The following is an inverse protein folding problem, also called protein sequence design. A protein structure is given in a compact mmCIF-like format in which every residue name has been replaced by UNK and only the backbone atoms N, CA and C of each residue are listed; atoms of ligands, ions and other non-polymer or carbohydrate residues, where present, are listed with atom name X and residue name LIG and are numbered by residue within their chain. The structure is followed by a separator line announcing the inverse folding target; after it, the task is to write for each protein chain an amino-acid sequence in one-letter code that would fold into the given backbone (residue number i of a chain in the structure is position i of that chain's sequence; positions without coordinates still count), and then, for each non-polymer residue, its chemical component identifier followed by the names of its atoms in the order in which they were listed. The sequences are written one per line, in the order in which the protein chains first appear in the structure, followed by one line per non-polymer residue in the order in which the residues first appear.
data_IF_646697285137
#
_entry.id   IF_646697285137
#
_cell.length_a   1.000
_cell.length_b   1.000
_cell.length_c   1.000
_cell.angle_alpha   90.00
_cell.angle_beta   90.00
_cell.angle_gamma   90.00
#
_symmetry.space_group_name_H-M   'P 1'
#
loop_
_entity.id
_entity.type
_entity.pdbx_description
1 polymer ?
#
# COMPACT_ATOMS: atom_id res chain seq x y z
N UNK A 1 0.11 10.12 28.41
CA UNK A 1 0.39 11.10 27.09
C UNK A 1 1.96 10.90 26.05
N UNK A 2 1.32 10.37 25.05
CA UNK A 2 3.28 10.39 24.34
C UNK A 2 2.76 10.87 23.21
N UNK A 3 4.14 11.21 22.64
CA UNK A 3 4.17 11.87 21.61
C UNK A 3 5.12 10.79 20.55
N UNK A 4 3.83 10.78 19.33
CA UNK A 4 3.73 9.26 18.81
C UNK A 4 4.41 9.97 17.18
N UNK A 5 5.43 9.31 16.23
CA UNK A 5 5.65 9.72 15.42
C UNK A 5 5.70 8.61 14.51
N UNK A 6 4.46 8.90 13.22
CA UNK A 6 4.25 7.96 12.33
C UNK A 6 5.49 8.09 11.19
N UNK A 7 6.22 7.59 10.27
CA UNK A 7 6.48 7.51 9.05
C UNK A 7 6.06 6.48 7.88
N UNK A 8 5.62 7.08 7.37
CA UNK A 8 4.64 5.89 5.99
C UNK A 8 4.42 6.93 4.98
N UNK A 9 4.12 6.30 3.87
CA UNK A 9 3.51 7.01 2.34
C UNK A 9 1.75 7.17 2.81
N UNK A 10 1.70 8.27 3.30
CA UNK A 10 0.08 8.50 3.86
C UNK A 10 -0.45 8.68 2.70
N UNK A 11 0.31 9.56 2.43
CA UNK A 11 -0.55 10.42 0.74
C UNK A 11 -0.25 9.04 -0.71
N UNK A 12 0.47 8.24 -0.75
CA UNK A 12 -0.26 6.87 -1.64
C UNK A 12 -1.42 6.91 -1.78
N UNK A 13 -1.69 6.01 -2.75
CA UNK A 13 -2.80 5.16 -3.42
C UNK A 13 -2.32 3.75 -3.11
N UNK A 14 -1.62 3.27 -2.67
CA UNK A 14 -0.74 2.21 -2.90
C UNK A 14 -1.51 1.46 -1.52
N UNK A 15 -1.59 0.10 -1.19
CA UNK A 15 -1.46 -0.56 0.01
C UNK A 15 -0.88 0.24 0.89
N UNK A 16 0.56 0.13 0.94
CA UNK A 16 1.50 0.60 2.00
C UNK A 16 0.67 2.18 2.69
N UNK A 17 0.60 3.03 1.84
CA UNK A 17 -0.73 4.19 1.72
C UNK A 17 -1.83 3.95 2.43
N UNK A 18 -2.74 3.10 2.34
CA UNK A 18 -4.23 2.70 3.02
C UNK A 18 -3.33 1.70 4.79
N UNK A 19 -2.31 0.98 4.58
CA UNK A 19 -2.01 1.08 6.03
C UNK A 19 -1.31 2.39 6.69
N UNK A 20 -0.84 2.99 6.29
CA UNK A 20 -0.43 4.05 6.92
C UNK A 20 -1.82 4.82 7.82
N UNK A 21 -2.61 5.44 6.71
CA UNK A 21 -3.45 6.02 6.96
C UNK A 21 -3.98 5.21 8.20
N UNK A 22 -4.82 4.03 8.09
CA UNK A 22 -5.45 3.17 8.85
C UNK A 22 -4.58 3.01 10.55
N UNK A 23 -3.41 3.17 10.43
CA UNK A 23 -2.80 3.30 11.67
C UNK A 23 -2.84 4.67 12.25
N UNK A 24 -2.80 5.78 11.17
CA UNK A 24 -2.63 7.42 11.64
C UNK A 24 -4.26 7.34 12.37
N UNK A 25 -5.14 6.72 11.62
CA UNK A 25 -6.49 7.18 12.37
C UNK A 25 -7.11 6.45 13.44
N UNK A 26 -6.41 5.09 13.74
CA UNK A 26 -6.59 4.86 14.76
C UNK A 26 -5.46 5.38 16.39
N UNK A 27 -4.23 5.60 16.12
CA UNK A 27 -3.78 6.50 16.59
C UNK A 27 -4.13 8.11 17.07
N UNK A 28 -4.87 8.49 16.09
CA UNK A 28 -5.48 9.76 16.18
C UNK A 28 -6.56 9.65 16.89
N UNK A 29 -7.48 8.48 17.25
CA UNK A 29 -8.86 8.66 17.94
C UNK A 29 -8.17 7.87 19.57
N UNK A 30 -6.94 7.84 19.88
CA UNK A 30 -6.13 7.71 20.94
C UNK A 30 -6.08 9.46 22.00
N UNK A 31 -5.59 8.97 23.44
CA UNK A 31 -5.15 10.46 23.96
C UNK A 31 -3.10 10.61 23.65
N UNK A 32 -2.80 9.99 22.05
CA UNK A 32 -1.70 10.29 22.22
C UNK A 32 -1.35 11.55 21.19
N UNK A 33 -0.68 12.17 20.67
CA UNK A 33 0.03 13.42 20.16
C UNK A 33 0.65 12.73 18.64
N UNK A 34 -0.35 12.71 17.60
CA UNK A 34 0.77 11.80 16.54
C UNK A 34 1.00 13.21 15.51
N UNK A 35 2.44 12.62 14.81
CA UNK A 35 3.00 13.34 14.12
C UNK A 35 3.30 12.61 13.42
N UNK A 36 3.28 13.24 11.83
CA UNK A 36 3.66 12.09 10.45
C UNK A 36 4.77 13.01 9.47
N UNK A 37 5.54 12.30 9.35
CA UNK A 37 6.65 12.19 7.93
C UNK A 37 6.01 11.14 7.14
N UNK A 38 5.39 12.18 6.05
CA UNK A 38 5.21 11.35 5.03
C UNK A 38 6.46 11.27 3.96
N UNK A 39 6.48 9.97 3.12
CA UNK A 39 7.18 9.26 2.34
C UNK A 39 6.65 9.20 1.44
N UNK A 40 7.41 9.24 0.05
CA UNK A 40 7.25 8.89 -1.23
C UNK A 40 7.03 7.23 -1.50
N UNK A 41 6.54 7.06 -2.05
CA UNK A 41 6.23 5.27 -2.21
C UNK A 41 6.81 5.00 -3.76
N UNK A 42 7.83 4.47 -3.45
CA UNK A 42 9.03 4.57 -4.77
C UNK A 42 8.59 5.32 -5.97
N UNK A 43 8.41 5.67 -7.20
CA UNK A 43 8.28 6.27 -8.13
C UNK A 43 6.73 6.98 -8.43
N UNK A 44 5.35 5.93 -7.70
CA UNK A 44 4.01 6.21 -7.69
C UNK A 44 3.91 7.81 -7.83
N UNK A 45 3.55 8.50 -8.75
CA UNK A 45 2.72 9.33 -8.93
C UNK A 45 1.27 9.40 -8.51
N UNK A 46 0.69 8.35 -8.26
CA UNK A 46 -0.67 7.35 -7.47
C UNK A 46 -0.97 8.42 -6.05
N UNK A 47 -1.16 9.35 -5.98
CA UNK A 47 -1.13 10.10 -4.96
C UNK A 47 -3.24 10.83 -4.11
N UNK A 48 -3.16 10.79 -2.91
CA UNK A 48 -4.84 11.38 -2.72
C UNK A 48 -4.26 12.72 -3.45
N UNK A 49 -5.14 13.85 -4.41
CA UNK A 49 -4.71 14.57 -4.47
C UNK A 49 -5.89 15.93 -3.55
N UNK A 50 -7.19 15.60 -2.89
CA UNK A 50 -8.08 16.43 -2.65
C UNK A 50 -8.72 15.49 -1.84
N UNK A 51 -9.45 16.55 -0.81
CA UNK A 51 -10.78 15.83 -0.31
C UNK A 51 -10.48 15.75 1.35
N UNK A 52 -11.22 15.51 2.43
CA UNK A 52 -10.94 15.94 3.85
C UNK A 52 -9.89 15.11 4.36
N UNK A 53 -9.55 13.91 3.60
CA UNK A 53 -8.31 12.75 4.19
C UNK A 53 -7.01 13.82 3.70
N UNK A 54 -6.93 14.47 2.59
CA UNK A 54 -5.96 15.30 2.35
C UNK A 54 -5.74 16.10 3.59
N UNK A 55 -6.52 16.95 3.45
CA UNK A 55 -6.56 18.05 4.28
C UNK A 55 -5.97 17.76 5.74
N UNK A 56 -6.74 16.79 6.31
CA UNK A 56 -5.92 16.07 7.44
C UNK A 56 -4.68 15.45 7.41
N UNK A 57 -4.05 14.86 6.35
CA UNK A 57 -2.55 14.55 6.91
C UNK A 57 -1.93 15.48 6.18
N UNK A 58 -2.45 16.64 4.86
CA UNK A 58 -1.45 18.06 4.91
C UNK A 58 -1.30 18.83 6.30
N UNK A 59 -2.57 18.39 7.78
CA UNK A 59 -2.41 18.94 8.47
C UNK A 59 -1.22 18.64 9.49
N UNK A 60 -1.17 16.80 9.34
CA UNK A 60 -0.18 16.58 10.45
C UNK A 60 1.61 16.66 10.12
N UNK A 61 1.36 16.63 8.52
CA UNK A 61 2.50 16.49 8.14
C UNK A 61 3.07 18.44 8.53
N UNK A 62 2.19 19.10 9.07
CA UNK A 62 2.36 20.77 8.68
C UNK A 62 2.99 20.82 10.10
N UNK A 63 2.06 19.93 11.09
CA UNK A 63 2.26 20.48 12.41
C UNK A 63 4.02 20.08 13.11
N UNK A 64 3.72 18.80 12.21
CA UNK A 64 5.19 17.72 12.71
C UNK A 64 6.35 18.40 11.65
N UNK A 65 6.28 18.99 11.17
CA UNK A 65 7.46 19.76 10.37
C UNK A 65 7.76 21.26 11.46
N UNK A 66 6.67 21.85 11.52
CA UNK A 66 6.64 22.86 12.69
C UNK A 66 7.46 22.15 13.91
N UNK A 67 6.71 21.35 14.76
CA UNK A 67 7.69 21.08 15.59
C UNK A 67 9.39 20.93 15.13
N UNK A 68 9.70 19.82 14.34
CA UNK A 68 11.04 19.69 14.23
C UNK A 68 12.15 21.05 13.66
N UNK A 69 10.87 22.24 13.29
CA UNK A 69 12.00 23.11 13.18
C UNK A 69 12.18 24.12 14.34
N UNK A 70 11.35 23.81 15.24
CA UNK A 70 11.34 24.65 16.47
C UNK A 70 12.39 23.81 17.46
N UNK A 71 12.48 22.81 16.97
CA UNK A 71 13.75 21.73 17.60
C UNK A 71 13.14 21.06 18.90
N UNK A 72 11.99 20.90 18.91
CA UNK A 72 10.90 20.08 19.61
C UNK A 72 10.77 18.61 19.14
N UNK A 73 11.57 18.47 18.18
CA UNK A 73 11.12 16.89 17.73
C UNK A 73 11.55 16.02 18.34
N UNK A 74 11.44 15.36 19.92
CA UNK A 74 10.97 14.82 20.75
C UNK A 74 9.83 13.33 20.39
N UNK A 75 10.01 12.78 19.74
CA UNK A 75 8.99 11.67 19.82
C UNK A 75 8.95 10.14 20.79
N UNK A 76 8.51 10.05 21.48
CA UNK A 76 8.47 9.00 22.38
C UNK A 76 8.99 7.55 21.55
N UNK A 77 7.64 7.71 20.78
CA UNK A 77 7.47 6.16 19.77
C UNK A 77 7.37 6.49 18.58
N UNK A 78 8.24 5.39 17.46
CA UNK A 78 8.14 5.74 16.45
C UNK A 78 7.43 4.60 15.61
N UNK A 79 6.69 4.82 14.76
CA UNK A 79 5.48 3.82 13.71
C UNK A 79 6.26 3.69 12.30
N UNK A 80 6.91 3.25 11.64
CA UNK A 80 7.29 3.22 9.96
C UNK A 80 6.92 2.36 9.41
N UNK A 81 6.05 2.87 8.30
CA UNK A 81 5.22 2.00 7.43
C UNK A 81 5.98 2.20 6.30
N UNK A 82 6.94 0.83 6.40
CA UNK A 82 7.51 0.95 4.85
C UNK A 82 8.44 -0.32 4.81
N UNK A 83 9.09 -0.48 3.52
CA UNK A 83 9.82 -1.85 3.53
C UNK A 83 10.77 -1.75 4.58
N UNK A 84 11.44 -3.19 5.38
CA UNK A 84 12.40 -3.28 6.52
C UNK A 84 13.48 -2.60 5.98
N UNK A 85 14.46 -2.99 5.00
CA UNK A 85 15.56 -1.74 4.67
C UNK A 85 15.77 -0.21 5.05
N UNK A 86 14.89 0.66 4.73
CA UNK A 86 14.27 1.76 5.60
C UNK A 86 14.08 2.42 6.89
N UNK A 87 13.70 1.77 7.47
CA UNK A 87 13.72 1.55 8.84
C UNK A 87 14.81 2.49 9.26
N UNK A 88 14.76 3.66 10.53
CA UNK A 88 15.71 4.25 11.42
C UNK A 88 15.37 4.35 12.72
N UNK A 89 16.37 4.73 13.76
CA UNK A 89 16.38 4.65 14.62
C UNK A 89 15.69 6.68 14.74
N UNK A 90 14.56 6.73 15.17
CA UNK A 90 13.49 8.10 14.95
C UNK A 90 12.87 8.47 16.23
N UNK A 91 13.02 7.67 17.75
CA UNK A 91 12.49 7.76 18.84
C UNK A 91 13.04 6.50 19.99
N UNK A 92 13.16 6.78 21.11
CA UNK A 92 13.88 5.70 22.36
C UNK A 92 13.25 4.35 21.82
N UNK A 93 11.71 4.47 21.40
CA UNK A 93 11.27 3.17 20.83
C UNK A 93 10.62 3.03 19.53
N UNK A 94 11.09 1.73 18.29
CA UNK A 94 10.99 2.01 17.23
C UNK A 94 10.10 1.29 16.74
N UNK A 95 9.17 1.09 15.75
CA UNK A 95 8.34 -0.23 15.46
C UNK A 95 8.38 0.09 13.87
N UNK A 96 8.72 -0.94 13.50
CA UNK A 96 9.00 -1.41 11.83
C UNK A 96 7.67 -2.33 11.78
N UNK A 97 6.96 -1.59 10.71
CA UNK A 97 5.81 -2.01 10.19
C UNK A 97 5.68 -2.22 9.06
N UNK A 98 5.78 -3.46 8.27
CA UNK A 98 5.92 -3.74 7.38
C UNK A 98 4.13 -5.19 6.39
N UNK A 99 4.20 -5.18 4.97
CA UNK A 99 3.03 -6.12 4.50
C UNK A 99 3.86 -7.74 4.93
N UNK A 100 4.96 -7.55 4.56
CA UNK A 100 6.22 -8.44 4.52
C UNK A 100 6.34 -8.79 2.94
N UNK A 101 6.83 -9.89 3.45
CA UNK A 101 7.42 -11.15 1.75
C UNK A 101 6.42 -11.68 1.58
N UNK A 102 6.44 -12.44 0.09
CA UNK A 102 5.66 -13.34 -0.71
C UNK A 102 6.38 -14.46 -0.72
N UNK A 103 7.17 -14.00 -0.36
CA UNK A 103 8.41 -15.34 -0.53
C UNK A 103 8.21 -16.01 1.13
N UNK A 104 9.26 -17.01 0.73
CA UNK A 104 9.00 -18.08 2.08
C UNK A 104 10.11 -17.72 3.37
N UNK A 105 11.03 -16.72 2.78
CA UNK A 105 12.13 -16.06 3.17
C UNK A 105 12.24 -14.73 3.13
N UNK A 106 12.29 -13.43 4.08
CA UNK A 106 13.00 -12.24 3.75
C UNK A 106 14.43 -12.08 3.45
N UNK A 107 14.79 -11.65 2.73
CA UNK A 107 16.36 -10.96 2.21
C UNK A 107 17.00 -10.94 3.86
N UNK A 108 18.58 -11.02 3.71
CA UNK A 108 19.34 -11.15 4.74
C UNK A 108 19.33 -9.71 5.44
N UNK A 109 19.42 -8.40 4.37
CA UNK A 109 19.11 -6.93 4.93
C UNK A 109 17.95 -6.31 5.71
N UNK A 110 16.77 -7.62 5.16
CA UNK A 110 15.51 -7.32 6.14
C UNK A 110 15.25 -7.60 7.69
N UNK A 111 16.18 -9.10 7.82
CA UNK A 111 16.70 -9.50 8.57
C UNK A 111 17.25 -8.48 9.77
N UNK A 112 18.69 -7.68 9.14
CA UNK A 112 18.99 -7.41 9.78
C UNK A 112 18.90 -5.85 10.34
N UNK A 113 17.82 -5.07 9.52
CA UNK A 113 16.47 -4.11 9.68
C UNK A 113 15.40 -4.58 10.82
N UNK A 114 15.17 -5.79 11.16
CA UNK A 114 14.50 -6.24 11.98
C UNK A 114 15.18 -6.16 13.71
N UNK A 115 16.90 -6.25 13.44
CA UNK A 115 17.69 -6.00 14.65
C UNK A 115 17.21 -4.42 14.88
N UNK A 116 17.65 -3.46 14.11
CA UNK A 116 17.52 -2.44 14.73
C UNK A 116 16.95 -1.95 15.09
N UNK A 117 15.18 -2.09 15.33
CA UNK A 117 14.32 -2.04 15.47
C UNK A 117 13.68 -2.75 16.76
N UNK A 118 12.61 -1.98 17.54
CA UNK A 118 12.44 -2.45 19.13
C UNK A 118 11.43 -3.46 18.84
N UNK A 119 9.97 -3.49 18.44
CA UNK A 119 8.98 -3.99 17.76
C UNK A 119 9.52 -4.48 15.89
N UNK A 120 8.69 -5.37 15.82
CA UNK A 120 7.78 -5.12 13.99
C UNK A 120 6.53 -5.92 14.36
N UNK A 121 5.54 -5.36 13.02
CA UNK A 121 4.28 -5.91 12.97
C UNK A 121 4.24 -5.59 11.51
N UNK A 122 3.56 -7.40 11.55
CA UNK A 122 3.08 -8.02 10.03
C UNK A 122 1.93 -7.98 10.02
N UNK A 123 1.56 -8.32 9.01
CA UNK A 123 -0.32 -8.41 8.66
C UNK A 123 -0.73 -10.45 8.97
N UNK A 124 0.59 -10.99 8.88
CA UNK A 124 0.13 -12.64 8.99
C UNK A 124 1.82 -13.52 9.48
N UNK A 125 0.92 -14.62 9.89
CA UNK A 125 1.96 -15.53 10.40
C UNK A 125 3.15 -15.96 9.14
N UNK A 126 2.33 -15.84 8.38
CA UNK A 126 3.57 -16.51 7.12
C UNK A 126 4.32 -14.64 6.65
N UNK A 127 3.89 -14.07 7.09
CA UNK A 127 4.83 -12.49 7.20
C UNK A 127 5.76 -13.03 8.46
N UNK A 128 5.65 -13.41 9.22
CA UNK A 128 6.18 -13.51 10.38
C UNK A 128 6.83 -14.75 10.33
N UNK A 129 6.44 -15.80 9.60
CA UNK A 129 7.76 -16.98 9.59
C UNK A 129 8.77 -16.88 8.63
N UNK A 130 8.46 -15.83 7.32
CA UNK A 130 9.79 -15.17 6.72
C UNK A 130 10.69 -14.56 7.04
N UNK A 131 10.96 -13.83 8.76
CA UNK A 131 12.13 -13.51 9.06
C UNK A 131 12.73 -14.81 9.78
N UNK A 132 13.64 -14.60 10.14
CA UNK A 132 14.97 -15.54 10.81
C UNK A 132 13.71 -15.49 12.14
N UNK A 133 14.25 -16.93 12.68
CA UNK A 133 13.38 -17.40 14.20
C UNK A 133 14.39 -16.14 14.73
N UNK A 134 15.00 -15.95 14.73
CA UNK A 134 16.08 -15.25 16.39
C UNK A 134 15.52 -14.02 16.30
N UNK A 135 14.32 -13.39 15.55
CA UNK A 135 13.84 -12.25 15.40
C UNK A 135 12.38 -11.94 15.25
N UNK A 136 11.91 -13.75 15.43
CA UNK A 136 10.07 -13.61 15.72
C UNK A 136 9.55 -13.25 17.47
N UNK A 137 10.27 -13.47 17.64
CA UNK A 137 9.85 -12.94 19.42
C UNK A 137 9.07 -11.52 19.27
N UNK A 138 9.47 -10.89 18.68
CA UNK A 138 9.32 -9.24 18.77
C UNK A 138 8.72 -9.10 17.37
N UNK A 139 8.45 -9.96 16.74
CA UNK A 139 7.13 -9.39 15.23
C UNK A 139 5.90 -9.96 16.20
N UNK A 140 4.87 -8.81 15.88
CA UNK A 140 3.29 -9.01 16.54
C UNK A 140 3.06 -9.34 14.92
N UNK A 141 1.57 -10.31 14.78
CA UNK A 141 0.70 -10.28 13.61
C UNK A 141 -0.28 -9.52 14.10
N UNK A 142 -0.55 -8.68 13.31
CA UNK A 142 -1.59 -7.74 13.41
C UNK A 142 -2.11 -7.37 12.07
N UNK A 143 -3.46 -8.03 11.40
CA UNK A 143 -4.16 -7.93 10.25
C UNK A 143 -4.24 -7.07 9.67
N UNK A 144 -4.43 -6.42 8.25
CA UNK A 144 -4.65 -5.06 7.86
C UNK A 144 -6.56 -5.04 8.22
N UNK A 145 -6.61 -3.80 8.65
CA UNK A 145 -7.96 -3.69 8.80
C UNK A 145 -8.43 -2.95 7.46
N UNK A 146 -9.83 -3.28 7.25
CA UNK A 146 -10.74 -2.87 5.96
C UNK A 146 -11.87 -1.72 6.78
N UNK A 147 -11.86 -0.81 6.05
CA UNK A 147 -12.89 0.09 6.87
C UNK A 147 -14.31 -0.20 5.89
N UNK A 148 -15.62 -0.35 6.26
CA UNK A 148 -16.54 0.10 5.17
C UNK A 148 -16.49 1.40 4.72
N UNK A 149 -16.88 1.14 3.22
CA UNK A 149 -17.17 2.32 2.25
C UNK A 149 -18.88 2.52 2.35
N UNK A 150 -19.37 3.73 1.99
CA UNK A 150 -20.61 3.68 1.25
C UNK A 150 -20.18 3.52 -0.16
N UNK A 151 -21.25 2.36 -0.58
CA UNK A 151 -21.02 2.16 -2.01
C UNK A 151 -21.75 2.95 -2.93
N UNK A 152 -21.53 3.67 -3.73
CA UNK A 152 -22.51 3.93 -5.10
C UNK A 152 -22.78 3.49 -5.84
N UNK A 153 -23.90 2.90 -6.25
CA UNK A 153 -24.18 2.21 -7.70
C UNK A 153 -23.77 2.69 -9.06
N UNK A 154 -23.09 2.06 -9.50
CA UNK A 154 -22.26 2.24 -10.75
C UNK A 154 -22.52 1.83 -12.09
N UNK A 155 -23.46 2.38 -12.76
CA UNK A 155 -23.88 1.18 -14.15
C UNK A 155 -22.54 2.19 -14.88
N UNK A 156 -22.09 0.76 -15.13
CA UNK A 156 -21.07 0.27 -16.55
C UNK A 156 -21.03 0.47 -17.69
N UNK A 157 -22.77 0.46 -18.25
CA UNK A 157 -23.43 0.03 -19.40
C UNK A 157 -22.68 -1.32 -20.23
N UNK A 158 -22.64 -2.35 -19.30
CA UNK A 158 -22.15 -3.50 -19.92
C UNK A 158 -23.32 -4.39 -20.34
N UNK A 159 -23.03 -4.85 -21.40
CA UNK A 159 -23.96 -5.69 -22.10
C UNK A 159 -23.79 -7.47 -22.17
N UNK A 160 -22.56 -7.81 -21.12
CA UNK A 160 -23.35 -8.92 -20.65
C UNK A 160 -23.39 -9.60 -19.49
N UNK A 161 -24.28 -11.19 -19.35
CA UNK A 161 -25.07 -11.31 -18.13
C UNK A 161 -24.20 -11.14 -17.12
N UNK A 162 -22.85 -12.05 -17.29
CA UNK A 162 -21.68 -11.90 -15.97
C UNK A 162 -20.65 -11.33 -16.41
N UNK A 163 -20.11 -10.53 -15.47
CA UNK A 163 -18.78 -10.24 -15.66
C UNK A 163 -17.90 -10.09 -14.19
N UNK A 164 -16.56 -10.50 -14.73
CA UNK A 164 -15.63 -10.80 -13.28
C UNK A 164 -15.07 -9.22 -13.36
N UNK A 165 -14.27 -8.60 -12.19
CA UNK A 165 -13.53 -7.72 -12.19
C UNK A 165 -12.41 -7.97 -11.48
N UNK A 166 -11.25 -7.44 -12.58
CA UNK A 166 -9.90 -7.36 -12.07
C UNK A 166 -9.89 -5.73 -11.90
N UNK A 167 -9.06 -5.82 -10.52
CA UNK A 167 -8.14 -4.44 -10.50
C UNK A 167 -6.73 -4.63 -10.08
N UNK A 168 -6.23 -3.71 -10.73
CA UNK A 168 -4.63 -4.21 -10.63
C UNK A 168 -3.54 -3.38 -11.09
N UNK A 169 -2.51 -3.06 -10.77
CA UNK A 169 -1.60 -2.01 -11.67
C UNK A 169 -0.99 -2.98 -12.91
N UNK A 170 -0.69 -2.53 -13.73
CA UNK A 170 -0.35 -3.57 -15.07
C UNK A 170 1.43 -3.69 -14.79
N UNK A 171 1.83 -4.68 -14.53
CA UNK A 171 2.95 -5.06 -13.92
C UNK A 171 3.07 -6.45 -14.32
N UNK A 172 4.44 -6.96 -14.08
CA UNK A 172 4.81 -8.56 -14.80
C UNK A 172 4.21 -9.46 -13.05
N UNK A 173 4.36 -8.93 -11.99
CA UNK A 173 4.11 -9.81 -10.80
C UNK A 173 2.46 -9.96 -10.72
N UNK A 174 1.42 -9.01 -11.29
CA UNK A 174 0.59 -8.92 -11.34
C UNK A 174 -0.26 -10.03 -12.54
N UNK A 175 0.41 -9.93 -13.56
CA UNK A 175 0.32 -11.17 -14.83
C UNK A 175 -0.82 -10.45 -15.25
N UNK A 176 -1.14 -9.49 -15.80
CA UNK A 176 -2.76 -8.79 -16.33
C UNK A 176 -2.82 -9.56 -17.73
N UNK A 177 -2.08 -9.80 -18.49
CA UNK A 177 -1.57 -10.02 -19.98
C UNK A 177 -2.05 -11.78 -19.63
N UNK A 178 -1.21 -12.54 -19.07
CA UNK A 178 -2.04 -13.83 -19.24
C UNK A 178 -3.64 -14.04 -18.83
N UNK A 179 -3.95 -12.99 -17.38
CA UNK A 179 -5.23 -13.05 -17.04
C UNK A 179 -6.20 -12.84 -18.45
N UNK A 180 -5.69 -11.81 -19.07
CA UNK A 180 -6.70 -11.30 -20.54
C UNK A 180 -6.46 -12.80 -21.72
N UNK A 181 -5.54 -13.00 -21.93
CA UNK A 181 -5.23 -14.10 -22.81
C UNK A 181 -5.75 -15.49 -22.21
N UNK A 182 -5.73 -15.97 -20.98
CA UNK A 182 -6.57 -16.90 -20.69
C UNK A 182 -8.30 -16.64 -20.62
N UNK A 183 -8.57 -15.49 -20.44
CA UNK A 183 -9.96 -14.83 -20.28
C UNK A 183 -10.69 -14.98 -21.50
N UNK A 184 -10.08 -14.84 -22.53
CA UNK A 184 -10.01 -14.90 -24.25
C UNK A 184 -10.32 -16.03 -24.21
N UNK A 185 -9.89 -16.85 -23.75
CA UNK A 185 -9.74 -18.34 -24.37
C UNK A 185 -11.00 -19.20 -23.98
N UNK A 186 -11.12 -18.92 -22.46
CA UNK A 186 -11.73 -19.73 -21.71
C UNK A 186 -13.53 -19.29 -22.06
N UNK A 187 -14.04 -18.00 -22.23
CA UNK A 187 -15.12 -17.38 -22.57
C UNK A 187 -15.73 -17.16 -24.26
N UNK A 188 -15.03 -17.65 -25.03
CA UNK A 188 -14.96 -17.17 -26.04
C UNK A 188 -16.37 -16.89 -26.77
N UNK A 189 -17.30 -17.48 -26.92
CA UNK A 189 -18.53 -17.54 -27.06
C UNK A 189 -19.92 -17.80 -26.16
N UNK A 190 -19.39 -17.01 -24.84
CA UNK A 190 -19.95 -17.06 -23.73
C UNK A 190 -20.70 -15.43 -23.62
N UNK A 191 -22.06 -15.41 -22.58
CA UNK A 191 -22.40 -13.90 -22.33
C UNK A 191 -21.58 -13.43 -21.25
N UNK A 192 -20.44 -13.15 -21.02
CA UNK A 192 -19.61 -12.92 -20.13
C UNK A 192 -18.21 -11.96 -20.54
N UNK A 193 -18.34 -11.29 -19.29
CA UNK A 193 -17.63 -10.05 -19.17
C UNK A 193 -16.03 -9.81 -18.78
N UNK A 194 -14.96 -9.25 -18.84
CA UNK A 194 -14.13 -8.79 -17.65
C UNK A 194 -13.94 -7.18 -18.00
N UNK A 195 -14.10 -6.94 -16.59
CA UNK A 195 -14.72 -5.45 -16.14
C UNK A 195 -12.56 -5.39 -15.93
N UNK A 196 -11.55 -4.23 -16.36
CA UNK A 196 -10.42 -4.19 -15.84
C UNK A 196 -10.73 -2.84 -15.33
N UNK A 197 -9.87 -2.79 -14.38
CA UNK A 197 -9.53 -1.26 -13.40
C UNK A 197 -8.30 -1.90 -13.49
N UNK A 198 -7.01 -0.89 -14.60
CA UNK A 198 -5.79 -0.90 -14.52
C UNK A 198 -5.32 0.50 -14.00
N UNK A 199 -4.21 0.60 -13.85
CA UNK A 199 -3.34 1.60 -13.66
C UNK A 199 -1.86 0.97 -13.95
N UNK A 200 -0.80 1.74 -14.69
CA UNK A 200 0.51 1.70 -14.73
C UNK A 200 1.39 2.95 -13.77
N UNK A 201 2.69 3.09 -14.13
CA UNK A 201 3.32 3.91 -12.69
C UNK A 201 3.11 4.76 -12.49
N UNK A 202 2.88 5.95 -13.44
CA UNK A 202 2.47 7.16 -12.52
C UNK A 202 1.10 7.59 -12.53
N UNK A 203 0.36 6.58 -13.28
CA UNK A 203 -1.60 6.76 -13.60
C UNK A 203 -1.50 8.33 -14.54
N UNK A 204 -0.48 8.54 -15.59
CA UNK A 204 -0.58 9.62 -16.19
C UNK A 204 -1.43 9.51 -17.60
N UNK A 205 -1.67 10.29 -18.81
CA UNK A 205 -1.71 9.66 -20.14
C UNK A 205 -1.35 8.73 -20.56
N UNK A 206 0.13 9.27 -20.44
CA UNK A 206 1.15 8.20 -21.66
C UNK A 206 0.74 6.56 -20.89
N UNK A 207 0.69 6.81 -19.57
CA UNK A 207 0.78 5.45 -18.89
C UNK A 207 -1.24 4.74 -19.13
N UNK A 208 -1.99 5.79 -19.24
CA UNK A 208 -3.11 5.26 -19.73
C UNK A 208 -2.94 5.04 -21.34
N UNK A 209 -2.32 5.25 -22.49
CA UNK A 209 -2.11 5.02 -23.71
C UNK A 209 -1.25 3.74 -23.58
N UNK A 210 -0.67 3.73 -23.27
CA UNK A 210 0.18 2.22 -22.71
C UNK A 210 -0.24 1.12 -22.87
N UNK A 211 -1.36 1.04 -21.81
CA UNK A 211 -1.87 0.37 -21.45
C UNK A 211 -3.35 0.18 -22.52
N UNK A 212 -3.93 1.05 -23.20
CA UNK A 212 -4.91 1.16 -24.22
C UNK A 212 -4.58 0.13 -25.30
N UNK A 213 -3.14 0.18 -25.86
CA UNK A 213 -2.18 -0.53 -26.95
C UNK A 213 -1.47 -1.83 -26.54
N UNK A 214 -1.86 -1.82 -25.36
CA UNK A 214 -1.03 -3.39 -24.87
C UNK A 214 -2.31 -4.12 -24.93
N UNK A 215 -3.48 -3.64 -24.47
CA UNK A 215 -4.62 -4.17 -24.54
C UNK A 215 -4.98 -4.52 -26.00
N UNK A 216 -5.24 -3.50 -26.84
CA UNK A 216 -5.55 -3.69 -28.48
C UNK A 216 -4.23 -4.59 -29.21
N UNK A 217 -3.16 -4.83 -29.11
CA UNK A 217 -2.30 -5.99 -29.32
C UNK A 217 -2.87 -7.22 -28.85
N UNK A 218 -3.27 -7.79 -27.22
CA UNK A 218 -3.85 -8.50 -27.08
C UNK A 218 -5.02 -9.32 -27.44
N UNK A 219 -6.13 -8.55 -27.99
CA UNK A 219 -7.38 -9.03 -28.32
C UNK A 219 -7.19 -9.06 -29.90
N UNK A 220 -5.81 -8.37 -30.70
CA UNK A 220 -5.50 -8.73 -32.05
C UNK A 220 -4.98 -9.87 -32.06
N UNK A 221 -4.14 -10.73 -31.29
CA UNK A 221 -3.45 -11.82 -31.24
C UNK A 221 -4.43 -12.86 -31.06
N UNK A 222 -5.41 -12.74 -30.59
CA UNK A 222 -6.57 -14.18 -30.23
C UNK A 222 -7.53 -14.37 -30.99
N UNK A 223 -8.02 -12.97 -32.16
CA UNK A 223 -8.28 -13.01 -33.27
C UNK A 223 -7.57 -14.27 -34.70
N UNK A 224 -6.28 -13.89 -34.74
CA UNK A 224 -5.51 -14.93 -35.54
C UNK A 224 -4.89 -16.07 -35.33
#
# INVERSE_FOLDING_TARGET
MSKVLVRGPALSNSGYGEHCRSLLRYLSSTEHEVYLINVNWGTSGWIIETGAERDWIDELIMSTAKKVRSGDADFDISFQVQLPSEWQKLAPFNIGVTAGSESTSVSDSWNLAAKEVDAVIVPSNHAKNSFSEEYRDKISVVPFCTRTVETEEMNLGLNTGFNFLTIAQWSPRKNIEQCIYAFMQEFQNEDVGLVLKLNYQGNSNIDRQYIKEGMSRLVSSVDS
#
